data_IF_855498770374
#
_entry.id   IF_855498770374
#
_cell.length_a   1.000
_cell.length_b   1.000
_cell.length_c   1.000
_cell.angle_alpha   90.00
_cell.angle_beta   90.00
_cell.angle_gamma   90.00
#
_symmetry.space_group_name_H-M   'P 1'
#
loop_
_entity.id
_entity.type
_entity.pdbx_description
1 polymer ?
#
# COMPACT_ATOMS: atom_id res chain seq x y z
N UNK A 1 5.83 -6.85 -33.21
CA UNK A 1 5.99 -5.39 -33.61
C UNK A 1 5.21 -4.66 -32.29
N UNK A 2 5.37 -3.91 -32.09
CA UNK A 2 4.31 -2.85 -30.77
C UNK A 2 3.60 -2.31 -31.27
N UNK A 3 2.27 -2.47 -30.69
CA UNK A 3 1.16 -1.29 -30.94
C UNK A 3 1.13 0.25 -30.48
N UNK A 4 0.67 1.10 -30.95
CA UNK A 4 0.57 2.59 -30.00
C UNK A 4 -0.30 1.91 -29.04
N UNK A 5 -0.07 3.50 -27.86
CA UNK A 5 -0.60 3.23 -26.87
C UNK A 5 -1.98 3.60 -26.33
N UNK A 6 -2.49 3.79 -27.16
CA UNK A 6 -3.72 3.84 -27.55
C UNK A 6 -4.55 2.40 -27.33
N UNK A 7 -3.89 2.08 -28.32
CA UNK A 7 -4.79 0.33 -28.81
C UNK A 7 -4.14 -0.31 -27.37
N UNK A 8 -3.66 -0.89 -26.36
CA UNK A 8 -3.16 -0.88 -25.03
C UNK A 8 -4.15 -0.54 -24.11
N UNK A 9 -4.33 0.78 -24.38
CA UNK A 9 -5.35 1.73 -23.16
C UNK A 9 -6.71 0.94 -23.44
N UNK A 10 -7.11 1.25 -24.56
CA UNK A 10 -8.35 0.46 -24.83
C UNK A 10 -8.22 -1.00 -24.97
N UNK A 11 -7.39 -2.01 -24.69
CA UNK A 11 -7.14 -3.76 -24.53
C UNK A 11 -7.21 -3.33 -23.09
N UNK A 12 -6.85 -2.61 -22.17
CA UNK A 12 -7.25 -2.68 -20.73
C UNK A 12 -8.84 -2.16 -20.45
N UNK A 13 -9.35 -1.18 -21.19
CA UNK A 13 -10.73 -1.00 -20.79
C UNK A 13 -11.45 -2.60 -21.45
N UNK A 14 -11.48 -3.10 -22.31
CA UNK A 14 -11.74 -4.17 -22.34
C UNK A 14 -11.81 -5.56 -21.81
N UNK A 15 -10.79 -5.12 -20.97
CA UNK A 15 -9.88 -6.35 -20.40
C UNK A 15 -9.93 -5.91 -18.88
N UNK A 16 -10.98 -5.69 -18.34
CA UNK A 16 -10.50 -5.11 -16.76
C UNK A 16 -9.91 -6.23 -15.84
N UNK A 17 -9.26 -6.08 -14.90
CA UNK A 17 -8.66 -6.74 -13.83
C UNK A 17 -9.60 -7.75 -12.75
N UNK A 18 -9.20 -8.92 -12.45
CA UNK A 18 -10.41 -9.97 -12.37
C UNK A 18 -10.35 -8.97 -10.24
N UNK A 19 -11.60 -9.58 -9.85
CA UNK A 19 -11.97 -9.35 -8.75
C UNK A 19 -12.74 -10.27 -8.06
N UNK A 20 -12.00 -10.84 -6.40
CA UNK A 20 -10.95 -10.13 -5.98
C UNK A 20 -9.47 -10.88 -6.58
N UNK A 21 -8.27 -10.18 -6.65
CA UNK A 21 -7.55 -10.56 -6.94
C UNK A 21 -6.53 -11.42 -6.52
N UNK A 22 -6.06 -12.71 -6.36
CA UNK A 22 -5.43 -13.22 -5.26
C UNK A 22 -3.80 -12.78 -5.04
N UNK A 23 -3.35 -12.03 -5.59
CA UNK A 23 -2.24 -11.41 -5.28
C UNK A 23 -2.25 -10.64 -3.90
N UNK A 24 -3.76 -10.36 -4.13
CA UNK A 24 -3.78 -8.89 -2.51
C UNK A 24 -4.54 -9.83 -1.43
N UNK A 25 -5.07 -10.98 -1.79
CA UNK A 25 -5.86 -11.64 -0.59
C UNK A 25 -4.35 -11.84 0.61
N UNK A 26 -4.88 -12.05 1.63
CA UNK A 26 -4.14 -12.57 3.20
C UNK A 26 -5.12 -13.18 4.16
N UNK A 27 -4.50 -14.49 3.74
CA UNK A 27 -4.99 -15.88 4.25
C UNK A 27 -4.06 -15.43 6.23
N UNK A 28 -3.45 -14.72 6.18
CA UNK A 28 -2.41 -15.05 7.48
C UNK A 28 -3.74 -14.85 8.51
N UNK A 29 -3.74 -16.05 9.58
CA UNK A 29 -4.26 -15.81 10.71
C UNK A 29 -3.22 -15.72 11.68
N UNK A 30 -3.37 -14.60 12.64
CA UNK A 30 -2.82 -14.45 13.98
C UNK A 30 -2.86 -14.88 15.03
N UNK A 31 -4.63 -15.23 15.19
CA UNK A 31 -4.74 -15.69 16.52
C UNK A 31 -5.34 -17.35 16.16
N UNK A 32 -4.42 -17.88 15.79
CA UNK A 32 -4.77 -19.65 15.22
C UNK A 32 -4.29 -20.38 17.38
N UNK A 33 -4.79 -20.81 18.00
CA UNK A 33 -4.51 -21.02 18.94
C UNK A 33 -3.50 -22.61 19.37
N UNK A 34 -3.46 -23.36 18.04
CA UNK A 34 -2.42 -23.94 17.93
C UNK A 34 -0.74 -23.38 17.43
N UNK A 35 -1.15 -22.32 16.60
CA UNK A 35 0.34 -21.72 15.94
C UNK A 35 0.75 -20.37 16.65
N UNK A 36 -0.05 -19.85 17.50
CA UNK A 36 0.16 -18.03 18.06
C UNK A 36 0.61 -18.37 19.74
N UNK A 37 0.28 -19.91 20.26
CA UNK A 37 0.17 -19.99 21.56
C UNK A 37 0.82 -18.82 22.59
N UNK A 38 2.12 -18.52 22.24
CA UNK A 38 2.89 -17.34 22.58
C UNK A 38 2.08 -15.76 22.46
N UNK A 39 1.63 -15.98 21.39
CA UNK A 39 0.91 -14.29 21.04
C UNK A 39 -0.12 -14.42 21.80
N UNK A 40 -1.02 -14.97 22.22
CA UNK A 40 -2.19 -15.16 22.90
C UNK A 40 -2.09 -14.80 24.11
N UNK A 41 -0.89 -15.57 24.72
CA UNK A 41 -0.34 -15.41 26.21
C UNK A 41 0.22 -14.27 26.66
N UNK A 42 0.82 -13.36 25.45
CA UNK A 42 1.16 -12.11 25.90
C UNK A 42 0.09 -11.41 25.51
N UNK A 43 -1.03 -11.11 24.91
CA UNK A 43 -2.58 -10.37 24.51
C UNK A 43 -2.93 -10.83 25.78
N UNK A 44 -2.97 -11.94 26.64
CA UNK A 44 -4.21 -12.29 28.15
C UNK A 44 -2.88 -11.64 28.78
N UNK A 45 -1.94 -11.74 28.97
CA UNK A 45 -1.03 -11.17 30.18
C UNK A 45 -1.21 -9.18 29.96
N UNK A 46 -1.39 -8.46 28.89
CA UNK A 46 -1.60 -7.52 28.52
C UNK A 46 -3.01 -7.41 28.98
N UNK A 47 -3.63 -7.55 29.00
CA UNK A 47 -4.89 -7.38 29.23
C UNK A 47 -5.31 -7.66 30.82
N UNK A 48 -4.38 -8.48 31.65
CA UNK A 48 -4.81 -9.19 33.01
C UNK A 48 -3.81 -7.21 33.63
N UNK A 49 -2.33 -7.24 32.66
CA UNK A 49 -1.58 -5.33 33.41
C UNK A 49 -2.60 -4.40 33.45
N UNK A 50 -3.55 -4.30 32.23
CA UNK A 50 -4.04 -3.07 31.73
C UNK A 50 -5.16 -3.36 33.43
N UNK A 51 -5.71 -4.49 33.54
CA UNK A 51 -7.09 -4.77 34.22
C UNK A 51 -6.71 -4.48 35.69
N UNK A 52 -5.19 -5.14 35.98
CA UNK A 52 -4.78 -4.14 37.18
C UNK A 52 -4.24 -3.00 37.19
N UNK A 53 -3.55 -2.31 36.72
CA UNK A 53 -3.63 -0.97 36.01
C UNK A 53 -5.14 -0.53 37.22
N UNK A 54 -6.07 -0.92 36.13
CA UNK A 54 -7.37 0.27 36.39
C UNK A 54 -7.71 -0.38 37.53
N UNK A 55 -8.01 -1.36 38.04
CA UNK A 55 -7.94 -1.95 39.11
C UNK A 55 -7.31 -0.71 40.78
N UNK A 56 -5.98 -0.95 40.63
CA UNK A 56 -5.29 -0.01 41.50
C UNK A 56 -5.35 1.69 41.14
N UNK A 57 -6.06 2.02 40.33
CA UNK A 57 -6.28 3.60 40.37
C UNK A 57 -7.48 3.50 40.54
N UNK A 58 -8.46 3.14 40.32
CA UNK A 58 -9.96 3.12 41.09
C UNK A 58 -10.04 3.16 42.60
N UNK A 59 -9.00 2.68 43.27
CA UNK A 59 -8.71 2.38 44.51
C UNK A 59 -7.66 3.27 45.56
N UNK A 60 -7.16 4.32 44.25
CA UNK A 60 -6.05 5.38 44.73
C UNK A 60 -4.85 4.22 45.45
N UNK A 61 -4.66 3.15 44.85
CA UNK A 61 -3.54 2.53 45.11
C UNK A 61 -2.36 3.14 44.39
N UNK A 62 -1.04 3.06 44.54
CA UNK A 62 0.19 3.91 43.94
C UNK A 62 1.06 3.42 43.52
N UNK A 63 0.66 1.76 44.71
CA UNK A 63 2.09 1.13 44.39
C UNK A 63 1.92 -0.08 43.56
N UNK A 64 2.97 -0.80 43.35
CA UNK A 64 3.45 -0.80 41.73
C UNK A 64 3.04 -0.68 40.53
N UNK A 65 2.57 0.72 40.25
CA UNK A 65 1.54 1.21 39.28
C UNK A 65 2.96 1.09 37.64
N UNK A 66 4.13 1.82 38.42
CA UNK A 66 4.87 1.76 37.69
C UNK A 66 5.84 0.47 36.90
N UNK A 67 6.01 -0.06 37.64
CA UNK A 67 6.58 -1.58 37.62
C UNK A 67 5.30 -2.39 36.47
N UNK A 68 3.87 -1.99 36.57
CA UNK A 68 2.70 -2.64 35.78
C UNK A 68 2.85 -1.50 34.32
N UNK A 69 2.83 -0.28 34.48
CA UNK A 69 3.17 0.49 32.98
C UNK A 69 4.54 0.08 31.89
N UNK A 70 4.90 -0.41 33.26
CA UNK A 70 7.14 -0.73 32.31
C UNK A 70 6.74 -2.23 32.14
N UNK A 71 5.57 -3.18 32.17
CA UNK A 71 5.47 -4.73 31.49
C UNK A 71 4.70 -4.23 30.49
N UNK A 72 3.55 -3.52 30.59
CA UNK A 72 2.96 -3.15 29.46
C UNK A 72 3.62 -2.26 28.55
N UNK A 73 4.11 -2.01 28.58
CA UNK A 73 5.35 -1.02 27.79
C UNK A 73 6.36 -2.27 27.18
N UNK A 74 7.29 -2.83 27.83
CA UNK A 74 7.88 -3.70 27.61
C UNK A 74 6.84 -5.40 26.08
N UNK A 75 5.46 -5.61 26.27
CA UNK A 75 4.91 -6.32 25.53
C UNK A 75 3.98 -5.18 24.48
N UNK A 76 4.41 -3.91 24.50
CA UNK A 76 3.60 -3.01 23.81
C UNK A 76 4.82 -3.30 22.86
N UNK A 77 6.43 -2.89 22.78
CA UNK A 77 7.18 -2.69 22.19
C UNK A 77 7.43 -4.18 21.29
N UNK A 78 7.82 -5.35 21.99
CA UNK A 78 8.08 -6.48 21.61
C UNK A 78 7.26 -7.41 21.17
N UNK A 79 6.30 -6.97 21.37
CA UNK A 79 5.53 -8.14 20.36
C UNK A 79 4.94 -7.61 19.27
N UNK A 80 5.20 -8.88 18.04
CA UNK A 80 4.40 -8.26 16.46
C UNK A 80 3.00 -8.69 16.84
N UNK A 81 2.34 -8.01 16.30
CA UNK A 81 0.96 -7.61 15.38
C UNK A 81 0.11 -7.35 17.19
N UNK A 82 0.59 -6.73 18.04
CA UNK A 82 0.30 -6.40 19.45
C UNK A 82 -0.72 -5.16 19.26
N UNK A 83 -0.18 -4.27 18.18
CA UNK A 83 -1.29 -3.23 17.67
C UNK A 83 -2.52 -3.60 16.96
N UNK A 84 -3.13 -4.64 16.90
CA UNK A 84 -4.42 -5.31 16.38
C UNK A 84 -5.11 -5.80 17.88
N UNK A 85 -4.59 -6.03 19.14
CA UNK A 85 -5.68 -5.38 20.10
C UNK A 85 -6.32 -4.71 20.69
N UNK A 86 -7.35 -4.79 21.47
CA UNK A 86 -8.41 -3.93 21.54
C UNK A 86 -7.82 -2.54 22.08
N UNK A 87 -6.76 -2.91 23.25
CA UNK A 87 -6.02 -1.39 23.93
C UNK A 87 -5.98 -0.66 23.13
N UNK A 88 -4.64 -0.69 21.75
CA UNK A 88 -4.08 -0.16 21.01
C UNK A 88 -5.11 0.38 19.61
N UNK A 89 -6.02 -0.68 19.65
CA UNK A 89 -6.56 0.18 18.70
C UNK A 89 -7.97 0.84 19.00
N UNK A 90 -7.90 1.13 20.80
CA UNK A 90 -8.76 2.41 21.10
C UNK A 90 -7.77 3.76 20.74
N UNK A 91 -6.54 3.46 20.34
CA UNK A 91 -5.41 4.69 20.66
C UNK A 91 -5.97 5.89 19.45
N UNK A 92 -6.51 4.91 18.40
CA UNK A 92 -6.64 5.50 17.41
C UNK A 92 -8.51 6.57 17.28
N UNK A 93 -9.42 6.04 18.44
CA UNK A 93 -10.28 7.16 18.75
C UNK A 93 -9.46 8.68 19.59
N UNK A 94 -8.39 8.57 20.52
CA UNK A 94 -7.77 9.58 20.94
C UNK A 94 -6.75 9.76 19.87
N UNK A 95 -6.50 10.21 18.70
CA UNK A 95 -5.83 10.42 17.88
C UNK A 95 -4.75 9.87 17.84
N UNK A 96 -4.35 8.94 18.48
CA UNK A 96 -2.68 8.47 18.59
C UNK A 96 -2.58 7.16 17.69
N UNK A 97 -1.11 7.40 16.51
CA UNK A 97 -1.24 6.24 16.13
C UNK A 97 0.11 5.60 16.38
N UNK A 98 -0.08 4.42 16.77
CA UNK A 98 0.63 3.06 17.68
C UNK A 98 2.07 3.56 16.74
N UNK A 99 2.74 3.49 15.82
CA UNK A 99 3.68 3.59 14.85
C UNK A 99 4.35 5.10 15.71
N UNK A 100 3.82 6.55 16.00
CA UNK A 100 4.14 7.65 16.55
C UNK A 100 4.83 7.26 18.31
N UNK A 101 3.90 6.23 18.55
CA UNK A 101 4.29 5.40 20.00
C UNK A 101 5.77 5.06 20.38
N UNK A 102 5.59 4.24 19.04
CA UNK A 102 7.15 3.22 19.51
C UNK A 102 8.99 4.75 18.94
N UNK A 103 7.54 5.94 18.16
CA UNK A 103 9.15 6.78 17.55
C UNK A 103 9.49 7.48 18.79
N UNK A 104 8.61 7.57 19.94
CA UNK A 104 8.99 8.50 21.03
C UNK A 104 10.29 8.13 21.85
N UNK A 105 10.67 8.90 22.43
CA UNK A 105 12.10 9.20 23.45
C UNK A 105 11.58 8.51 24.67
N UNK A 106 10.50 9.12 25.27
CA UNK A 106 9.79 9.23 26.49
C UNK A 106 7.88 8.90 26.39
N UNK A 107 7.83 6.82 26.12
CA UNK A 107 7.20 6.17 25.74
C UNK A 107 5.75 6.33 27.47
N UNK A 108 6.59 6.01 28.93
CA UNK A 108 5.87 5.93 30.07
C UNK A 108 4.55 7.20 30.23
N UNK A 109 4.63 8.34 29.91
CA UNK A 109 3.78 9.11 29.87
C UNK A 109 2.48 9.16 29.12
N UNK A 110 3.14 8.95 27.89
CA UNK A 110 2.08 8.99 26.76
C UNK A 110 1.22 7.69 27.49
N UNK A 111 1.97 6.47 27.78
CA UNK A 111 1.45 5.57 27.88
C UNK A 111 0.44 5.24 29.53
N UNK A 112 0.59 6.10 30.18
CA UNK A 112 -0.01 5.99 31.35
C UNK A 112 -1.44 7.37 31.11
N UNK A 113 -0.87 8.34 30.37
CA UNK A 113 -2.34 9.08 29.82
C UNK A 113 -3.32 8.04 28.74
N UNK A 114 -3.06 6.89 28.15
CA UNK A 114 -3.98 6.12 27.22
C UNK A 114 -4.48 5.00 27.85
N UNK A 115 -3.54 4.70 29.32
CA UNK A 115 -4.05 3.77 30.32
C UNK A 115 -5.47 4.00 30.79
N UNK A 116 -4.55 5.71 31.21
CA UNK A 116 -5.98 6.42 32.04
C UNK A 116 -7.64 6.52 31.26
N UNK A 117 -7.46 7.22 30.07
CA UNK A 117 -8.24 7.27 29.29
C UNK A 117 -9.21 5.72 28.63
N UNK A 118 -8.10 4.63 28.83
CA UNK A 118 -8.93 3.41 28.29
C UNK A 118 -9.40 2.90 29.92
N UNK A 119 -9.07 3.13 31.00
CA UNK A 119 -9.98 2.48 32.22
C UNK A 119 -11.48 3.47 32.44
N UNK A 120 -11.23 5.12 32.01
CA UNK A 120 -12.22 5.78 32.77
C UNK A 120 -13.45 5.23 31.17
N UNK A 121 -12.84 4.64 29.90
CA UNK A 121 -13.69 4.82 28.54
C UNK A 121 -14.06 4.18 28.31
N UNK A 122 -13.08 2.60 28.33
CA UNK A 122 -13.33 1.66 27.71
C UNK A 122 -13.42 0.69 28.22
N UNK A 123 -12.87 0.26 29.37
CA UNK A 123 -12.65 -1.00 29.94
C UNK A 123 -13.80 -1.95 30.94
N UNK A 124 -14.90 -0.85 31.31
CA UNK A 124 -15.94 -2.01 31.61
C UNK A 124 -17.10 -1.86 30.09
N UNK A 125 -16.59 -1.48 29.30
CA UNK A 125 -17.95 -1.24 28.03
C UNK A 125 -17.28 -2.39 26.93
N UNK A 126 -15.87 -2.84 26.82
CA UNK A 126 -15.08 -3.74 26.06
C UNK A 126 -15.03 -5.38 27.05
N UNK A 127 -15.32 -5.30 28.62
CA UNK A 127 -15.71 -5.93 29.53
C UNK A 127 -17.02 -6.77 29.40
N UNK A 128 -18.14 -5.92 28.68
CA UNK A 128 -19.30 -5.90 28.72
C UNK A 128 -19.60 -6.68 27.59
N UNK A 129 -18.96 -6.42 25.99
CA UNK A 129 -18.88 -6.69 25.05
C UNK A 129 -18.13 -8.61 24.58
N UNK A 130 -16.91 -8.67 25.67
CA UNK A 130 -16.04 -10.01 25.80
C UNK A 130 -14.81 -9.41 24.82
N UNK A 131 -13.97 -9.97 25.16
CA UNK A 131 -12.39 -10.00 24.52
C UNK A 131 -12.23 -11.03 23.53
N UNK A 132 -12.24 -10.84 22.43
CA UNK A 132 -12.18 -12.28 21.69
C UNK A 132 -11.07 -12.34 20.56
N UNK A 133 -10.96 -13.55 19.90
CA UNK A 133 -9.02 -14.09 19.18
C UNK A 133 -10.07 -13.43 17.99
N UNK A 134 -11.30 -13.25 17.48
CA UNK A 134 -11.74 -12.92 16.11
C UNK A 134 -11.78 -11.18 16.19
N UNK A 135 -11.70 -10.27 17.48
CA UNK A 135 -11.91 -8.81 17.53
C UNK A 135 -10.57 -8.65 16.85
N UNK A 136 -9.28 -8.97 17.48
CA UNK A 136 -8.03 -9.11 17.34
C UNK A 136 -7.56 -9.29 15.80
N UNK A 137 -8.25 -10.57 14.80
CA UNK A 137 -8.39 -11.13 13.69
C UNK A 137 -8.57 -10.11 12.80
N UNK A 138 -9.99 -10.15 12.81
CA UNK A 138 -10.70 -8.63 12.08
C UNK A 138 -9.47 -7.53 12.34
N UNK A 139 -9.64 -6.65 13.45
CA UNK A 139 -8.25 -5.70 13.74
C UNK A 139 -7.14 -5.69 12.71
N UNK A 140 -6.53 -6.97 12.53
CA UNK A 140 -5.34 -7.47 11.76
C UNK A 140 -5.80 -7.75 9.99
N UNK A 141 -7.11 -7.93 9.87
CA UNK A 141 -7.19 -7.99 8.62
C UNK A 141 -7.87 -6.91 7.84
N UNK A 142 -8.21 -5.57 8.09
CA UNK A 142 -9.00 -4.31 8.31
C UNK A 142 -7.67 -3.73 7.97
N UNK A 143 -6.22 -4.04 8.89
CA UNK A 143 -5.08 -3.42 8.82
C UNK A 143 -4.01 -3.95 7.46
N UNK A 144 -4.76 -4.66 6.76
CA UNK A 144 -3.98 -6.02 5.64
C UNK A 144 -3.77 -5.08 4.46
N UNK A 145 -4.87 -3.87 4.17
CA UNK A 145 -4.62 -2.95 2.85
C UNK A 145 -3.46 -2.32 2.88
N UNK A 146 -2.47 -1.90 3.98
CA UNK A 146 -1.08 -1.27 3.97
C UNK A 146 -0.06 -1.86 3.52
N UNK A 147 -0.37 -3.62 3.73
CA UNK A 147 0.83 -4.57 3.42
C UNK A 147 0.37 -4.62 1.60
N UNK A 148 -0.06 -4.13 0.74
CA UNK A 148 -0.77 -4.12 -0.27
C UNK A 148 0.40 -3.79 -1.02
N UNK A 149 1.13 -2.90 -1.09
CA UNK A 149 2.12 -2.08 -1.95
C UNK A 149 3.56 -2.85 -1.68
N UNK A 150 4.26 -3.99 -1.19
CA UNK A 150 4.95 -5.17 -1.64
C UNK A 150 4.48 -6.60 -2.26
N UNK A 151 2.92 -6.08 -2.11
CA UNK A 151 2.37 -7.59 -3.44
C UNK A 151 2.15 -6.90 -4.55
N UNK A 152 2.08 -5.66 -4.26
CA UNK A 152 1.93 -5.05 -5.98
C UNK A 152 3.40 -5.06 -6.78
N UNK A 153 4.34 -4.96 -6.08
CA UNK A 153 5.72 -5.16 -6.70
C UNK A 153 6.07 -6.84 -7.11
N UNK A 154 5.78 -7.86 -6.38
CA UNK A 154 6.04 -8.97 -6.12
C UNK A 154 4.98 -9.43 -7.62
N UNK A 155 3.89 -8.51 -7.93
CA UNK A 155 2.90 -9.07 -9.21
C UNK A 155 3.55 -8.63 -10.72
N UNK A 156 4.03 -7.74 -10.80
CA UNK A 156 4.88 -6.87 -11.80
C UNK A 156 5.98 -7.86 -12.07
N UNK A 157 6.90 -8.19 -10.77
CA UNK A 157 7.74 -9.14 -11.27
C UNK A 157 7.55 -10.59 -11.46
N UNK A 158 6.54 -10.74 -11.10
CA UNK A 158 6.11 -12.51 -11.72
C UNK A 158 5.68 -12.16 -13.18
N UNK A 159 4.50 -11.77 -13.42
CA UNK A 159 4.14 -10.91 -14.71
C UNK A 159 5.80 -10.76 -15.75
N UNK A 160 6.38 -10.42 -15.65
CA UNK A 160 7.05 -10.04 -16.49
C UNK A 160 8.62 -11.12 -16.17
N UNK A 161 8.83 -11.86 -15.64
CA UNK A 161 9.68 -13.05 -15.57
C UNK A 161 9.03 -14.13 -15.99
N UNK A 162 7.81 -13.95 -16.02
CA UNK A 162 7.01 -15.23 -17.03
C UNK A 162 6.64 -14.87 -18.17
N UNK A 163 6.45 -13.40 -19.14
CA UNK A 163 6.85 -13.62 -19.98
C UNK A 163 8.00 -13.31 -20.97
N UNK A 164 9.13 -12.52 -20.38
CA UNK A 164 10.22 -12.17 -20.92
C UNK A 164 11.32 -12.36 -20.88
N UNK A 165 10.84 -13.42 -19.70
CA UNK A 165 12.05 -14.26 -18.80
C UNK A 165 13.25 -13.20 -18.61
N UNK A 166 12.88 -12.23 -18.09
CA UNK A 166 13.96 -11.05 -17.78
C UNK A 166 13.67 -10.65 -16.34
N UNK A 167 14.65 -9.62 -16.22
CA UNK A 167 14.61 -8.96 -14.61
C UNK A 167 14.28 -7.74 -15.03
N UNK A 168 13.00 -7.34 -13.48
CA UNK A 168 12.78 -6.26 -13.09
C UNK A 168 13.22 -5.09 -12.64
N UNK A 169 14.07 -4.22 -12.56
CA UNK A 169 14.71 -3.27 -11.82
C UNK A 169 14.22 -2.54 -11.11
N UNK A 170 13.80 -2.47 -9.73
CA UNK A 170 13.27 -1.34 -9.13
C UNK A 170 14.12 -0.44 -8.74
N UNK A 171 13.78 0.99 -8.89
CA UNK A 171 14.34 1.77 -9.20
C UNK A 171 14.51 2.43 -7.72
N UNK A 172 15.93 2.53 -7.27
CA UNK A 172 16.40 3.43 -5.97
C UNK A 172 17.01 4.63 -6.61
N UNK A 173 17.64 5.50 -5.75
CA UNK A 173 18.66 6.85 -6.13
C UNK A 173 19.76 6.33 -6.83
N UNK A 174 20.44 5.20 -6.15
CA UNK A 174 21.63 4.39 -7.05
C UNK A 174 21.52 4.35 -8.71
N UNK A 175 21.04 3.67 -8.62
CA UNK A 175 20.73 2.74 -10.32
C UNK A 175 19.70 3.79 -10.99
N UNK A 176 18.97 4.55 -10.20
CA UNK A 176 18.24 6.12 -11.48
C UNK A 176 19.36 6.49 -11.80
N UNK A 177 20.28 7.26 -11.57
CA UNK A 177 21.44 8.24 -11.88
C UNK A 177 21.73 7.48 -12.71
N UNK A 178 22.24 6.04 -12.76
CA UNK A 178 23.44 4.80 -13.91
C UNK A 178 22.00 4.90 -14.59
N UNK A 179 21.15 4.84 -15.03
CA UNK A 179 20.11 4.45 -15.84
C UNK A 179 19.80 5.61 -16.75
N UNK A 180 20.07 6.80 -16.04
CA UNK A 180 19.55 8.05 -16.87
C UNK A 180 20.56 8.69 -17.76
N UNK A 181 22.01 8.11 -16.92
CA UNK A 181 23.09 8.55 -17.98
C UNK A 181 23.71 7.56 -19.37
N UNK A 182 23.17 6.51 -19.07
CA UNK A 182 23.14 5.22 -20.02
C UNK A 182 22.00 5.51 -20.87
N UNK A 183 20.62 6.22 -20.22
CA UNK A 183 19.80 6.23 -21.83
C UNK A 183 20.24 7.83 -22.45
N UNK A 184 20.65 8.88 -21.53
CA UNK A 184 21.03 10.08 -21.86
C UNK A 184 19.88 11.04 -21.81
N UNK A 185 19.09 10.08 -20.92
CA UNK A 185 17.64 10.95 -20.93
C UNK A 185 17.31 11.95 -20.07
N UNK A 186 16.23 13.12 -20.20
CA UNK A 186 16.26 14.36 -19.67
C UNK A 186 15.19 14.10 -18.71
N UNK A 187 14.63 12.98 -18.18
CA UNK A 187 12.94 12.74 -17.50
C UNK A 187 12.95 14.07 -16.40
N UNK A 188 11.84 15.30 -17.31
CA UNK A 188 11.49 16.24 -16.94
C UNK A 188 10.17 15.81 -15.51
N UNK A 189 9.50 15.13 -15.67
CA UNK A 189 8.18 14.33 -14.59
C UNK A 189 8.91 14.75 -13.23
N UNK A 190 10.16 14.40 -13.07
CA UNK A 190 11.17 14.06 -11.94
C UNK A 190 11.29 15.31 -11.50
N UNK A 191 11.87 16.15 -11.86
CA UNK A 191 12.11 18.07 -11.82
C UNK A 191 10.79 18.68 -11.34
N UNK A 192 9.90 18.68 -12.39
CA UNK A 192 8.48 18.70 -11.75
C UNK A 192 7.82 18.59 -10.58
N UNK A 193 8.10 16.61 -10.14
CA UNK A 193 7.18 16.28 -8.82
C UNK A 193 8.35 15.82 -7.71
N UNK A 194 8.91 17.25 -7.11
CA UNK A 194 9.77 16.99 -6.13
C UNK A 194 11.17 15.57 -6.06
N UNK A 195 11.66 16.05 -7.06
CA UNK A 195 12.73 14.95 -7.86
C UNK A 195 12.01 13.60 -7.51
N UNK A 196 10.90 13.42 -7.81
CA UNK A 196 10.32 12.13 -8.02
C UNK A 196 11.19 11.35 -8.80
N UNK A 197 11.47 9.45 -8.53
CA UNK A 197 12.13 8.63 -9.51
C UNK A 197 11.27 7.96 -9.69
N UNK A 198 10.79 7.00 -11.09
CA UNK A 198 10.27 6.00 -11.54
C UNK A 198 10.33 4.14 -10.58
N UNK A 199 9.16 3.56 -10.06
CA UNK A 199 8.79 2.67 -9.85
C UNK A 199 10.03 1.60 -9.98
N UNK A 200 10.23 1.35 -11.51
CA UNK A 200 10.36 -0.07 -11.82
C UNK A 200 11.25 0.48 -13.78
N UNK A 201 11.92 -0.37 -13.60
CA UNK A 201 12.66 -0.49 -14.90
C UNK A 201 13.03 -1.91 -15.89
N UNK A 202 12.22 -2.23 -16.94
CA UNK A 202 12.68 -3.27 -17.92
C UNK A 202 13.87 -3.13 -19.17
N UNK A 203 14.36 -3.48 -19.42
CA UNK A 203 15.23 -3.88 -20.55
C UNK A 203 14.76 -5.31 -21.12
N UNK A 204 14.38 -5.05 -22.55
CA UNK A 204 14.22 -6.47 -23.58
C UNK A 204 14.10 -5.88 -24.89
N UNK A 205 15.02 -6.85 -25.95
CA UNK A 205 15.49 -6.60 -26.98
C UNK A 205 15.65 -4.82 -27.33
N UNK A 206 16.29 -4.42 -26.75
CA UNK A 206 16.90 -2.53 -26.69
C UNK A 206 15.54 -2.26 -26.76
N UNK A 207 14.27 -2.20 -25.76
CA UNK A 207 13.32 -1.74 -25.73
C UNK A 207 13.44 -1.09 -24.23
N UNK A 208 13.67 0.05 -23.80
CA UNK A 208 13.36 0.20 -22.57
C UNK A 208 12.45 0.89 -21.88
N UNK A 209 11.59 0.15 -20.54
CA UNK A 209 10.22 0.35 -20.32
C UNK A 209 10.43 1.10 -18.63
N UNK A 210 10.53 2.65 -18.61
CA UNK A 210 10.36 3.16 -17.24
C UNK A 210 8.80 3.31 -16.83
N UNK A 211 8.76 2.57 -15.91
CA UNK A 211 7.86 2.54 -15.11
C UNK A 211 7.06 3.12 -13.69
N UNK A 212 6.30 3.87 -13.88
CA UNK A 212 5.06 4.00 -12.38
C UNK A 212 4.09 3.18 -12.75
N UNK A 213 3.88 3.45 -11.44
CA UNK A 213 3.66 2.12 -10.61
C UNK A 213 2.20 2.51 -9.64
N UNK A 214 1.03 2.33 -9.66
CA UNK A 214 -0.32 2.43 -8.61
C UNK A 214 -1.36 1.50 -8.58
N UNK A 215 -1.94 0.91 -6.87
CA UNK A 215 -2.66 0.49 -6.66
C UNK A 215 -3.71 1.35 -6.29
N UNK A 216 -4.68 1.18 -7.48
CA UNK A 216 -6.45 1.99 -6.88
C UNK A 216 -7.26 1.17 -7.22
N UNK A 217 -7.99 1.58 -5.54
CA UNK A 217 -9.51 1.12 -5.79
C UNK A 217 -10.75 1.69 -5.85
N UNK A 218 -10.50 2.68 -5.34
CA UNK A 218 -11.63 3.70 -4.62
C UNK A 218 -12.02 4.94 -5.73
N UNK A 219 -12.76 5.84 -5.64
CA UNK A 219 -12.62 7.44 -5.82
C UNK A 219 -12.10 8.10 -4.33
N UNK A 220 -11.71 9.16 -4.69
CA UNK A 220 -11.42 10.20 -3.93
C UNK A 220 -10.52 11.08 -4.06
N UNK A 221 -10.31 12.08 -3.68
CA UNK A 221 -9.30 13.58 -4.01
C UNK A 221 -7.73 12.89 -3.73
N UNK A 222 -7.28 12.11 -2.95
CA UNK A 222 -6.32 11.69 -2.76
C UNK A 222 -5.67 10.68 -4.18
N UNK A 223 -6.46 9.64 -4.43
CA UNK A 223 -6.71 9.22 -5.68
C UNK A 223 -6.72 9.50 -7.12
N UNK A 224 -7.24 10.30 -7.19
CA UNK A 224 -7.45 11.44 -8.22
C UNK A 224 -6.40 11.99 -8.42
N UNK A 225 -5.50 12.37 -7.42
CA UNK A 225 -4.28 13.01 -7.91
C UNK A 225 -3.11 12.18 -8.03
N UNK A 226 -3.25 11.27 -7.44
CA UNK A 226 -2.68 9.58 -8.24
C UNK A 226 -2.70 9.68 -9.77
N UNK A 227 -3.95 9.85 -10.22
CA UNK A 227 -4.49 9.46 -12.15
C UNK A 227 -3.84 10.79 -12.19
N UNK A 228 -3.84 11.74 -12.06
CA UNK A 228 -3.32 12.98 -12.51
C UNK A 228 -1.78 12.87 -12.84
N UNK A 229 -1.69 12.38 -11.58
CA UNK A 229 0.36 12.11 -11.66
C UNK A 229 0.70 10.98 -12.76
N UNK A 230 -0.34 9.86 -12.81
CA UNK A 230 0.29 8.68 -13.79
C UNK A 230 0.22 9.35 -15.03
N UNK A 231 -1.04 10.16 -15.79
CA UNK A 231 -1.18 11.16 -16.51
C UNK A 231 -0.09 11.87 -17.44
N UNK A 232 0.34 12.53 -16.25
CA UNK A 232 1.29 13.34 -16.28
C UNK A 232 3.12 12.78 -16.60
N UNK A 233 2.64 11.60 -15.63
CA UNK A 233 4.43 10.45 -16.33
C UNK A 233 4.24 10.13 -17.62
N UNK A 234 2.95 9.62 -18.13
CA UNK A 234 3.52 9.49 -19.66
C UNK A 234 2.95 10.48 -20.35
N UNK A 235 3.39 12.01 -20.27
CA UNK A 235 3.57 12.66 -20.96
C UNK A 235 5.17 12.91 -21.53
N UNK A 236 5.64 12.19 -20.85
CA UNK A 236 7.21 12.38 -20.52
C UNK A 236 7.75 11.85 -21.73
N UNK A 237 8.70 12.37 -22.86
CA UNK A 237 8.95 12.41 -23.91
C UNK A 237 10.56 12.31 -24.21
N UNK A 238 10.98 11.27 -25.05
CA UNK A 238 12.86 11.14 -24.78
C UNK A 238 12.86 11.56 -26.32
N UNK A 239 14.31 11.49 -27.09
CA UNK A 239 14.89 11.64 -28.00
C UNK A 239 14.62 10.03 -28.83
N UNK A 240 15.27 9.26 -28.22
CA UNK A 240 14.86 7.94 -28.66
C UNK A 240 13.64 7.24 -28.40
N UNK A 241 13.10 6.72 -29.55
CA UNK A 241 11.84 6.33 -29.71
C UNK A 241 11.75 4.77 -29.32
N UNK A 242 12.62 3.76 -28.73
CA UNK A 242 12.76 2.98 -27.95
C UNK A 242 12.66 3.14 -26.20
N UNK A 243 12.60 4.26 -25.97
CA UNK A 243 12.61 4.72 -24.25
C UNK A 243 10.80 4.91 -24.21
N UNK A 244 10.54 4.02 -23.48
CA UNK A 244 9.05 4.11 -23.39
C UNK A 244 8.52 4.52 -21.54
N UNK A 245 8.08 5.47 -21.44
CA UNK A 245 6.92 5.34 -20.18
C UNK A 245 5.80 5.03 -19.80
N UNK A 246 5.82 4.31 -19.00
CA UNK A 246 4.58 3.09 -18.40
C UNK A 246 3.80 3.86 -17.39
N UNK A 247 2.42 4.30 -17.35
CA UNK A 247 2.32 4.02 -16.10
C UNK A 247 0.87 2.63 -16.08
N UNK A 248 0.92 1.73 -15.00
CA UNK A 248 0.53 0.77 -14.93
C UNK A 248 -0.75 1.10 -13.33
N UNK A 249 -1.60 0.67 -13.55
CA UNK A 249 -2.55 1.06 -12.39
C UNK A 249 -3.54 -0.22 -12.57
N UNK A 250 -3.42 -0.94 -11.14
CA UNK A 250 -4.17 -2.29 -10.99
C UNK A 250 -5.34 -2.10 -9.72
N UNK A 251 -5.84 -2.49 -9.48
CA UNK A 251 -7.34 -2.92 -9.08
C UNK A 251 -8.39 -2.20 -9.92
N UNK A 252 -9.60 -1.35 -9.03
CA UNK A 252 -10.72 -1.72 -9.77
C UNK A 252 -11.13 -0.32 -10.50
N UNK A 253 -9.64 0.35 -10.11
CA UNK A 253 -10.31 2.66 -10.53
C UNK A 253 -10.60 2.19 -12.31
N UNK A 254 -9.69 1.44 -12.96
CA UNK A 254 -10.36 1.42 -14.44
C UNK A 254 -11.67 0.75 -14.60
N UNK A 255 -12.51 0.18 -14.11
CA UNK A 255 -13.75 0.03 -13.81
C UNK A 255 -14.36 1.62 -14.24
N UNK A 256 -14.53 2.23 -13.06
CA UNK A 256 -15.02 3.43 -13.69
C UNK A 256 -14.92 4.29 -14.66
N UNK A 257 -13.63 3.73 -15.93
CA UNK A 257 -13.82 4.45 -16.92
C UNK A 257 -14.69 3.55 -17.94
N UNK A 258 -14.83 2.37 -17.60
CA UNK A 258 -16.67 1.85 -18.59
C UNK A 258 -17.94 1.93 -18.44
N UNK A 259 -18.02 2.30 -16.91
CA UNK A 259 -19.64 2.76 -16.42
C UNK A 259 -20.15 3.64 -17.58
N UNK A 260 -21.72 3.75 -17.72
CA UNK A 260 -22.20 4.31 -18.21
C UNK A 260 -22.49 5.93 -17.83
N UNK A 261 -22.18 5.81 -16.43
CA UNK A 261 -22.68 7.21 -16.09
C UNK A 261 -21.19 7.92 -15.18
N UNK A 262 -20.41 8.24 -16.11
CA UNK A 262 -18.99 8.69 -15.70
C UNK A 262 -19.59 10.31 -15.07
N UNK A 263 -18.57 10.50 -13.91
CA UNK A 263 -18.53 11.69 -13.38
C UNK A 263 -17.73 12.90 -14.09
N UNK A 264 -18.02 14.17 -14.52
CA UNK A 264 -17.17 14.94 -15.21
C UNK A 264 -16.05 15.11 -15.15
N UNK A 265 -15.06 14.33 -13.76
CA UNK A 265 -14.22 14.35 -13.28
C UNK A 265 -13.03 13.14 -14.42
N UNK A 266 -14.21 12.36 -14.21
CA UNK A 266 -13.46 10.81 -15.20
C UNK A 266 -13.48 10.77 -16.43
N UNK A 267 -14.76 11.34 -16.67
CA UNK A 267 -14.72 11.96 -18.43
C UNK A 267 -13.19 12.58 -18.79
N UNK A 268 -12.94 13.30 -18.16
CA UNK A 268 -11.75 14.53 -18.59
C UNK A 268 -10.65 13.42 -18.23
N UNK A 269 -10.33 12.70 -17.32
CA UNK A 269 -9.09 11.70 -17.32
C UNK A 269 -8.85 11.12 -18.00
N UNK A 270 -9.90 10.03 -18.02
CA UNK A 270 -10.32 9.56 -19.61
C UNK A 270 -9.62 10.02 -21.23
N UNK A 271 -10.22 11.40 -21.39
CA UNK A 271 -9.52 12.20 -22.25
C UNK A 271 -8.51 12.80 -22.02
N UNK A 272 -7.84 13.00 -21.02
CA UNK A 272 -6.65 13.71 -21.19
C UNK A 272 -5.42 12.40 -21.44
N UNK A 273 -5.75 11.32 -20.93
CA UNK A 273 -4.97 9.96 -21.10
C UNK A 273 -5.29 9.70 -22.64
N UNK A 274 -6.15 9.66 -22.95
CA UNK A 274 -6.49 9.51 -25.14
C UNK A 274 -5.87 10.29 -25.74
N UNK A 275 -5.82 11.83 -25.01
CA UNK A 275 -4.74 12.63 -25.43
C UNK A 275 -3.61 12.63 -25.68
N UNK A 276 -2.94 12.24 -24.53
CA UNK A 276 -1.48 12.03 -24.30
C UNK A 276 -1.34 11.15 -25.12
N UNK A 277 -1.85 9.51 -25.00
CA UNK A 277 -1.22 8.51 -25.86
C UNK A 277 -1.34 8.65 -27.56
N UNK A 278 -2.29 9.78 -27.46
CA UNK A 278 -1.94 10.11 -29.25
C UNK A 278 -0.81 11.01 -29.17
N UNK A 279 -0.44 12.16 -28.48
CA UNK A 279 0.50 12.77 -28.76
C UNK A 279 1.87 11.89 -28.68
N UNK A 280 1.69 10.95 -27.77
CA UNK A 280 2.78 10.02 -27.15
C UNK A 280 2.52 8.79 -27.58
N UNK A 281 2.76 8.25 -29.04
CA UNK A 281 1.96 6.96 -28.77
C UNK A 281 2.71 5.47 -28.57
N UNK A 282 4.20 5.84 -28.23
CA UNK A 282 5.13 4.86 -27.93
C UNK A 282 4.77 4.44 -26.07
N UNK A 283 4.05 5.96 -25.48
CA UNK A 283 4.08 5.00 -23.88
C UNK A 283 2.73 4.89 -23.69
N UNK A 284 2.56 3.85 -22.42
CA UNK A 284 1.79 3.19 -22.14
C UNK A 284 1.26 4.08 -21.23
N UNK A 285 -0.79 3.38 -21.03
CA UNK A 285 -1.42 3.69 -19.52
C UNK A 285 -2.00 1.99 -19.54
N UNK A 286 -2.34 1.40 -19.07
CA UNK A 286 -2.26 0.03 -18.98
C UNK A 286 -2.56 -0.39 -17.44
N UNK A 287 -3.87 -1.37 -17.68
CA UNK A 287 -4.31 -2.66 -16.31
C UNK A 287 -3.41 -4.04 -16.21
N UNK A 288 -3.39 -4.86 -15.72
CA UNK A 288 -2.88 -6.04 -15.27
C UNK A 288 -2.78 -6.85 -17.17
N UNK A 289 -4.35 -6.56 -17.21
CA UNK A 289 -4.43 -7.70 -18.55
C UNK A 289 -3.87 -6.77 -20.24
N UNK A 290 -3.95 -5.55 -19.78
CA UNK A 290 -2.85 -4.50 -20.99
C UNK A 290 -1.45 -5.22 -21.14
N UNK A 291 -0.71 -4.68 -19.79
CA UNK A 291 0.63 -5.19 -19.33
C UNK A 291 0.97 -6.29 -20.01
N UNK A 292 0.15 -7.54 -19.46
CA UNK A 292 0.31 -9.07 -20.28
C UNK A 292 0.52 -8.56 -21.86
N UNK A 293 -0.67 -8.07 -22.50
CA UNK A 293 -0.71 -8.18 -23.94
C UNK A 293 0.20 -7.15 -24.57
N UNK A 294 0.72 -6.21 -23.84
CA UNK A 294 1.95 -5.45 -24.20
C UNK A 294 3.35 -6.28 -24.12
N UNK A 295 3.96 -6.90 -22.90
CA UNK A 295 5.02 -7.60 -22.86
C UNK A 295 5.01 -9.23 -23.81
N UNK A 296 3.71 -9.19 -24.50
CA UNK A 296 3.17 -10.66 -25.06
C UNK A 296 4.06 -9.85 -26.26
N UNK A 297 3.57 -8.67 -27.05
CA UNK A 297 3.41 -8.09 -28.56
C UNK A 297 5.07 -7.68 -28.21
N UNK A 298 5.54 -7.39 -27.52
CA UNK A 298 7.03 -6.81 -27.03
C UNK A 298 8.33 -8.26 -27.19
N UNK A 299 7.56 -9.38 -26.57
CA UNK A 299 8.23 -10.59 -26.75
C UNK A 299 8.72 -11.25 -28.32
N UNK A 300 7.28 -10.29 -28.95
CA UNK A 300 7.35 -10.74 -30.36
C UNK A 300 7.72 -9.80 -31.36
N UNK A 301 8.03 -8.71 -30.86
CA UNK A 301 8.81 -7.49 -31.53
C UNK A 301 10.73 -7.58 -32.17
#
# INVERSE_FOLDING_TARGET
MLKDGIFYFEYSLKNLDDFPDSYYTNDVIIVDPKKSKKFLEKVNNLRELITTYCCLKNNNINNGIDEIISKIEEILVSVKNINYTEFVAYWKSLDVQYGTFLELSNKNNLLKILLDKFCERRRSLYEKFGYTNVSIQALYDSGSSRSKGSKFKSKILDIVRNILNTKVIFIGKNNWKEIKKELNIKYDFGRNHQNKIPDFYIVYNNHHIVGEAKHIHNKGGAQDKQVGELIDFIKQKEKYKNVHYLSFIDGLYLHHFVHKNLSEKIKRQKKDIEEVLKINPNNFFVNTKGFIKLLEDLKNA
#
